data_IF_036385282158
#
_entry.id   IF_036385282158
#
_cell.length_a   1.000
_cell.length_b   1.000
_cell.length_c   1.000
_cell.angle_alpha   90.00
_cell.angle_beta   90.00
_cell.angle_gamma   90.00
#
_symmetry.space_group_name_H-M   'P 1'
#
loop_
_entity.id
_entity.type
_entity.pdbx_description
1 polymer ?
#
# COMPACT_ATOMS: atom_id res chain seq x y z
N UNK A 1 -11.70 -3.38 46.78
CA UNK A 1 -11.39 -4.53 45.56
C UNK A 1 -10.82 -3.85 43.91
N UNK A 2 -9.85 -4.00 43.82
CA UNK A 2 -9.00 -3.27 42.78
C UNK A 2 -9.31 -4.00 41.67
N UNK A 3 -9.87 -2.78 40.45
CA UNK A 3 -10.22 -3.65 39.29
C UNK A 3 -8.80 -3.94 38.50
N UNK A 4 -9.22 -5.38 38.30
CA UNK A 4 -7.62 -6.14 37.58
C UNK A 4 -8.17 -5.35 35.88
N UNK A 5 -7.27 -5.39 35.39
CA UNK A 5 -7.24 -5.62 33.80
C UNK A 5 -7.05 -4.79 32.86
N UNK A 6 -6.99 -3.33 32.88
CA UNK A 6 -7.16 -2.28 31.98
C UNK A 6 -6.61 -2.08 31.52
N UNK A 7 -4.81 -2.26 32.02
CA UNK A 7 -3.69 -1.55 30.92
C UNK A 7 -2.65 -3.03 30.19
N UNK A 8 -4.16 -4.59 30.23
CA UNK A 8 -3.87 -5.54 29.47
C UNK A 8 -4.53 -5.36 28.35
N UNK A 9 -5.88 -4.81 28.26
CA UNK A 9 -6.81 -4.30 27.65
C UNK A 9 -5.96 -3.12 26.20
N UNK A 10 -5.42 -2.21 26.46
CA UNK A 10 -4.88 -1.62 26.15
C UNK A 10 -3.27 -1.85 25.65
N UNK A 11 -2.90 -2.40 25.75
CA UNK A 11 -1.92 -3.18 25.32
C UNK A 11 -2.16 -4.37 24.08
N UNK A 12 -3.19 -4.90 24.30
CA UNK A 12 -3.89 -5.86 23.09
C UNK A 12 -4.23 -5.12 21.93
N UNK A 13 -4.99 -4.14 22.37
CA UNK A 13 -5.39 -3.11 21.29
C UNK A 13 -4.50 -2.37 20.33
N UNK A 14 -3.34 -2.09 20.80
CA UNK A 14 -2.15 -1.31 20.22
C UNK A 14 -1.45 -2.40 19.14
N UNK A 15 -1.29 -3.81 19.22
CA UNK A 15 -1.15 -4.78 18.93
C UNK A 15 -1.74 -5.16 17.91
N UNK A 16 -3.30 -5.19 18.06
CA UNK A 16 -4.52 -5.25 17.20
C UNK A 16 -4.16 -4.06 15.99
N UNK A 17 -3.75 -3.22 16.89
CA UNK A 17 -3.79 -1.85 15.58
C UNK A 17 -2.47 -1.84 14.75
N UNK A 18 -1.58 -1.84 15.23
CA UNK A 18 -0.20 -2.46 14.43
C UNK A 18 -0.08 -3.13 13.62
N UNK A 19 -0.65 -4.62 13.80
CA UNK A 19 -1.10 -5.84 12.69
C UNK A 19 -2.12 -5.36 11.77
N UNK A 20 -3.17 -4.58 12.21
CA UNK A 20 -4.17 -4.08 11.17
C UNK A 20 -2.96 -3.19 9.88
N UNK A 21 -2.78 -1.83 10.32
CA UNK A 21 -2.15 -1.52 10.05
C UNK A 21 -0.82 -2.01 9.13
N UNK A 22 -0.35 -3.01 9.46
CA UNK A 22 0.67 -3.76 8.50
C UNK A 22 -0.13 -4.73 7.56
N UNK A 23 -1.11 -5.23 7.55
CA UNK A 23 -1.91 -5.83 6.65
C UNK A 23 -2.55 -5.20 5.92
N UNK A 24 -3.03 -3.90 6.33
CA UNK A 24 -3.25 -2.59 5.49
C UNK A 24 -2.49 -2.21 4.22
N UNK A 25 -1.28 -2.12 4.88
CA UNK A 25 0.33 -1.96 3.91
C UNK A 25 0.68 -2.63 3.00
N UNK A 26 0.19 -3.90 3.33
CA UNK A 26 0.59 -5.28 2.31
C UNK A 26 -0.67 -5.58 1.33
N UNK A 27 -1.74 -4.71 1.22
CA UNK A 27 -2.85 -5.57 0.76
C UNK A 27 -3.60 -4.58 -0.34
N UNK A 28 -3.48 -4.53 -1.34
CA UNK A 28 -4.20 -3.75 -2.21
C UNK A 28 -5.69 -3.43 -1.85
N UNK A 29 -6.46 -4.73 -1.84
CA UNK A 29 -8.18 -5.26 -1.80
C UNK A 29 -8.21 -4.17 -0.35
N UNK A 30 -7.58 -3.93 0.74
CA UNK A 30 -7.63 -3.39 2.19
C UNK A 30 -7.45 -1.33 1.96
N UNK A 31 -6.11 -1.49 1.03
CA UNK A 31 -5.95 -0.34 0.58
C UNK A 31 -7.50 0.60 0.12
N UNK A 32 -7.92 -0.12 -0.66
CA UNK A 32 -8.99 0.33 -1.75
C UNK A 32 -10.39 0.51 -1.23
N UNK A 33 -10.94 -0.86 0.03
CA UNK A 33 -11.79 -0.29 0.83
C UNK A 33 -12.02 0.41 2.18
N UNK A 34 -10.55 0.79 2.92
CA UNK A 34 -10.14 1.74 4.07
C UNK A 34 -9.53 2.47 3.47
N UNK A 35 -10.24 3.95 4.16
CA UNK A 35 -9.16 5.03 3.70
C UNK A 35 -7.88 5.17 3.99
N UNK A 36 -6.83 5.72 3.44
CA UNK A 36 -5.92 5.65 4.34
C UNK A 36 -5.28 6.49 5.27
N UNK A 37 -6.13 7.28 5.60
CA UNK A 37 -6.43 8.25 7.16
C UNK A 37 -6.84 7.58 8.60
N UNK A 38 -7.62 6.12 7.97
CA UNK A 38 -8.24 5.12 9.11
C UNK A 38 -7.50 4.37 10.22
N UNK A 39 -6.27 4.09 9.70
CA UNK A 39 -5.12 2.99 10.59
C UNK A 39 -4.38 4.05 10.99
N UNK A 40 -4.29 5.30 10.72
CA UNK A 40 -3.35 6.46 11.55
C UNK A 40 -4.12 7.17 12.80
N UNK A 41 -5.42 7.01 12.03
CA UNK A 41 -6.26 7.81 13.14
C UNK A 41 -6.70 7.07 14.47
N UNK A 42 -6.68 5.54 14.08
CA UNK A 42 -6.78 4.46 15.00
C UNK A 42 -5.64 4.32 15.90
N UNK A 43 -4.23 4.70 15.13
CA UNK A 43 -2.80 4.81 16.18
C UNK A 43 -2.85 5.85 16.63
N UNK A 44 -3.46 7.34 16.07
CA UNK A 44 -3.02 8.03 16.87
C UNK A 44 -4.61 8.72 18.20
N UNK A 45 -5.31 7.84 17.77
CA UNK A 45 -6.37 7.69 19.30
C UNK A 45 -6.12 6.87 20.71
N UNK A 46 -5.43 6.26 19.93
CA UNK A 46 -4.21 5.20 20.90
C UNK A 46 -3.53 6.06 21.99
N UNK A 47 -2.73 6.62 20.84
CA UNK A 47 -1.94 7.84 21.62
C UNK A 47 -2.32 8.67 22.67
N UNK A 48 -3.07 9.78 21.90
CA UNK A 48 -4.42 10.29 22.47
C UNK A 48 -4.83 10.36 23.96
N UNK A 49 -4.98 9.00 24.39
CA UNK A 49 -6.00 8.27 25.40
C UNK A 49 -4.76 8.07 26.54
N UNK A 50 -3.94 7.81 25.98
CA UNK A 50 -2.56 7.65 26.94
C UNK A 50 -1.83 9.33 27.54
N UNK A 51 -1.54 9.85 26.63
CA UNK A 51 -1.68 11.50 26.69
C UNK A 51 -2.47 12.21 27.86
N UNK A 52 -4.08 12.08 27.11
CA UNK A 52 -5.23 12.45 28.23
C UNK A 52 -4.76 11.81 29.75
N UNK A 53 -4.53 10.14 29.51
CA UNK A 53 -4.43 9.79 31.06
C UNK A 53 -3.44 10.57 32.02
N UNK A 54 -1.88 10.45 31.07
CA UNK A 54 -1.02 10.98 31.53
C UNK A 54 -1.13 12.11 32.22
N UNK A 55 -2.16 13.07 31.45
CA UNK A 55 -2.60 14.75 32.14
C UNK A 55 -3.59 14.72 33.15
N UNK A 56 -4.41 13.60 33.51
CA UNK A 56 -5.21 13.37 34.42
C UNK A 56 -4.49 12.97 35.62
N UNK A 57 -3.68 12.29 35.55
CA UNK A 57 -2.76 11.45 36.73
C UNK A 57 -1.78 13.05 37.34
N UNK A 58 -1.14 13.54 36.10
CA UNK A 58 -0.64 14.81 37.19
C UNK A 58 -1.84 16.23 37.47
N UNK A 59 -2.94 15.90 36.88
CA UNK A 59 -3.92 17.08 37.30
C UNK A 59 -4.44 16.50 38.73
N UNK A 60 -4.29 14.96 39.14
CA UNK A 60 -5.27 14.36 40.45
C UNK A 60 -4.74 15.42 41.60
N UNK A 61 -5.49 15.91 42.39
CA UNK A 61 -5.05 16.84 43.82
C UNK A 61 -4.30 16.02 44.12
N UNK A 62 -2.64 16.45 44.26
CA UNK A 62 -1.96 16.08 45.23
C UNK A 62 -2.60 16.35 46.47
N UNK A 63 -3.24 15.47 47.43
CA UNK A 63 -4.21 15.77 48.53
C UNK A 63 -3.53 16.18 49.93
N UNK A 64 -4.17 17.73 49.73
CA UNK A 64 -3.94 19.05 50.54
C UNK A 64 -2.91 18.87 51.57
N UNK A 65 -1.77 18.68 51.79
CA UNK A 65 -0.79 18.21 53.21
C UNK A 65 0.73 17.65 53.20
N UNK A 66 1.40 17.73 52.36
CA UNK A 66 3.06 17.74 51.84
C UNK A 66 3.18 18.99 51.30
N UNK A 67 3.17 20.41 51.50
CA UNK A 67 4.27 21.13 51.95
C UNK A 67 5.64 20.73 52.43
N UNK A 68 5.77 19.51 51.54
CA UNK A 68 7.54 18.83 52.32
C UNK A 68 8.24 19.06 51.40
N UNK A 69 9.89 19.69 51.49
CA UNK A 69 10.95 20.17 51.03
C UNK A 69 11.58 18.93 50.29
N UNK A 70 11.77 19.30 49.01
CA UNK A 70 12.88 18.27 48.10
C UNK A 70 14.03 18.16 48.77
N UNK A 71 13.75 16.67 48.87
CA UNK A 71 15.16 16.03 49.84
C UNK A 71 14.89 15.92 51.07
N UNK A 72 14.15 15.01 51.76
CA UNK A 72 13.85 14.01 52.03
C UNK A 72 13.72 12.41 51.38
N UNK A 73 14.48 11.63 51.48
CA UNK A 73 14.18 10.13 50.91
C UNK A 73 12.93 9.56 52.28
N UNK A 74 11.85 9.61 52.39
CA UNK A 74 10.58 9.42 53.46
C UNK A 74 11.08 7.98 52.70
N UNK A 75 11.41 6.65 53.58
CA UNK A 75 10.90 5.23 53.81
C UNK A 75 9.37 4.76 53.64
N UNK A 76 9.13 4.39 52.39
CA UNK A 76 8.03 3.40 52.18
C UNK A 76 7.44 3.61 53.31
N UNK A 77 5.49 3.89 53.57
CA UNK A 77 5.34 3.74 54.46
C UNK A 77 3.58 2.97 54.32
N UNK A 78 2.94 2.62 55.15
CA UNK A 78 1.69 1.88 55.09
C UNK A 78 0.55 2.45 53.72
N UNK A 79 0.84 3.99 53.88
CA UNK A 79 0.30 4.42 52.61
C UNK A 79 0.27 4.19 51.43
N UNK A 80 1.82 3.75 51.19
CA UNK A 80 2.46 3.11 49.66
C UNK A 80 2.33 1.82 49.91
N UNK A 81 1.41 1.07 50.62
CA UNK A 81 1.17 -0.46 50.35
C UNK A 81 0.12 -0.49 49.19
N UNK A 82 -0.28 0.40 48.34
CA UNK A 82 -0.89 -0.16 46.74
C UNK A 82 0.32 -0.22 45.74
N UNK A 83 1.45 0.27 45.94
CA UNK A 83 2.58 0.67 45.33
C UNK A 83 3.13 -0.47 45.37
N UNK A 84 2.51 -2.06 46.29
CA UNK A 84 3.58 -3.11 46.16
C UNK A 84 4.34 -3.18 47.62
N UNK A 85 4.63 -2.67 48.35
CA UNK A 85 4.95 -3.11 50.01
C UNK A 85 4.01 -3.38 51.16
N UNK A 86 4.44 -5.09 51.34
CA UNK A 86 4.21 -5.50 52.44
C UNK A 86 4.45 -5.03 53.71
N UNK A 87 3.90 -5.33 54.87
CA UNK A 87 4.36 -5.38 56.11
C UNK A 87 4.72 -6.84 56.54
N UNK A 88 6.34 -7.09 56.36
CA UNK A 88 6.77 -8.11 57.06
C UNK A 88 7.66 -8.28 58.34
N UNK A 89 7.22 -8.92 59.30
CA UNK A 89 7.61 -8.99 60.66
C UNK A 89 9.15 -9.62 60.17
N UNK A 90 10.34 -8.65 60.71
CA UNK A 90 11.58 -8.96 60.71
C UNK A 90 11.62 -10.63 61.72
N UNK A 91 12.62 -11.22 62.24
CA UNK A 91 13.22 -12.22 62.84
C UNK A 91 13.63 -11.54 64.60
N UNK A 92 13.77 -10.00 64.56
CA UNK A 92 13.56 -9.07 65.69
C UNK A 92 12.30 -9.03 66.08
N UNK A 93 11.14 -9.23 65.01
CA UNK A 93 9.85 -8.70 65.72
C UNK A 93 9.99 -7.27 65.37
N UNK A 94 10.19 -6.65 64.29
CA UNK A 94 10.53 -5.27 64.10
C UNK A 94 9.43 -5.42 62.77
N UNK A 95 8.31 -4.63 62.57
CA UNK A 95 7.44 -4.53 60.92
C UNK A 95 8.22 -3.80 60.04
N UNK A 96 8.93 -4.28 59.44
CA UNK A 96 9.38 -3.59 57.95
C UNK A 96 8.85 -4.06 56.76
N UNK A 97 8.85 -3.02 56.37
CA UNK A 97 7.99 -2.88 54.77
C UNK A 97 8.77 -3.55 53.68
N UNK A 98 8.34 -4.99 53.29
CA UNK A 98 9.58 -5.31 52.15
C UNK A 98 8.40 -5.21 50.64
N UNK A 99 9.23 -5.61 49.81
CA UNK A 99 8.71 -5.25 48.87
C UNK A 99 8.30 -6.76 48.72
N UNK A 100 6.65 -6.68 48.53
CA UNK A 100 6.17 -7.96 48.21
C UNK A 100 6.51 -8.67 47.21
N UNK A 101 7.20 -10.04 47.69
CA UNK A 101 7.87 -10.93 46.67
C UNK A 101 7.29 -11.29 45.57
N UNK A 102 7.29 -10.58 44.51
CA UNK A 102 6.06 -10.75 43.36
C UNK A 102 4.95 -11.52 42.92
N UNK A 103 3.89 -11.56 43.28
CA UNK A 103 3.13 -12.25 43.37
C UNK A 103 2.95 -12.96 41.62
N UNK A 104 3.56 -14.09 41.67
CA UNK A 104 3.82 -14.63 40.48
C UNK A 104 3.10 -14.26 39.43
N UNK A 105 3.82 -13.34 38.51
CA UNK A 105 2.29 -12.17 37.52
C UNK A 105 1.75 -13.77 36.83
N UNK A 106 0.74 -14.02 37.10
CA UNK A 106 -0.45 -14.57 36.43
C UNK A 106 -0.57 -14.47 35.20
N UNK A 107 0.72 -14.68 33.97
CA UNK A 107 0.60 -14.36 32.40
C UNK A 107 -0.62 -13.91 32.25
N UNK A 108 -1.25 -13.25 31.67
CA UNK A 108 -2.49 -13.33 30.97
C UNK A 108 -2.15 -14.23 29.32
N UNK A 109 -2.07 -14.71 29.06
CA UNK A 109 -1.51 -15.76 28.29
C UNK A 109 -3.21 -16.13 27.43
N UNK A 110 -4.11 -15.99 27.84
CA UNK A 110 -4.97 -16.25 26.62
C UNK A 110 -5.19 -15.18 26.03
N UNK A 111 -5.52 -13.85 26.47
CA UNK A 111 -5.51 -12.84 25.96
C UNK A 111 -4.50 -12.16 24.58
N UNK A 112 -3.42 -12.66 25.30
CA UNK A 112 -2.20 -12.69 23.85
C UNK A 112 -2.56 -13.36 22.89
N UNK A 113 -2.54 -14.57 23.23
CA UNK A 113 -3.18 -15.74 22.49
C UNK A 113 -4.42 -15.72 21.44
N UNK A 114 -5.39 -14.51 21.71
CA UNK A 114 -6.34 -14.04 20.95
C UNK A 114 -5.82 -13.59 19.97
N UNK A 115 -4.92 -12.47 20.84
CA UNK A 115 -5.46 -11.21 19.90
C UNK A 115 -4.39 -11.58 18.32
N UNK A 116 -3.28 -12.31 18.87
CA UNK A 116 -2.23 -12.78 18.04
C UNK A 116 -2.63 -13.61 17.13
N UNK A 117 -3.63 -14.64 16.99
CA UNK A 117 -4.86 -15.78 16.58
C UNK A 117 -5.78 -14.42 15.61
N UNK A 118 -6.60 -14.09 16.13
CA UNK A 118 -6.76 -12.49 15.23
C UNK A 118 -6.18 -11.73 14.02
N UNK A 119 -5.07 -11.54 14.77
CA UNK A 119 -3.80 -10.94 14.15
C UNK A 119 -3.46 -11.78 12.32
N UNK A 120 -3.43 -13.09 12.97
CA UNK A 120 -2.91 -13.93 11.97
C UNK A 120 -3.79 -14.18 11.09
N UNK A 121 -4.93 -14.91 11.35
CA UNK A 121 -6.29 -14.67 10.50
C UNK A 121 -6.60 -13.67 9.78
N UNK A 122 -6.44 -12.16 10.02
CA UNK A 122 -6.62 -11.15 9.67
C UNK A 122 -5.75 -11.19 8.08
N UNK A 123 -4.13 -11.09 8.42
CA UNK A 123 -3.57 -11.25 7.83
C UNK A 123 -3.39 -12.33 6.62
N UNK A 124 -3.87 -13.67 7.08
CA UNK A 124 -3.91 -14.48 6.26
C UNK A 124 -5.11 -14.28 5.83
N UNK A 125 -6.59 -13.70 5.59
CA UNK A 125 -7.60 -13.19 4.96
C UNK A 125 -6.84 -12.11 4.04
N UNK A 126 -6.23 -11.38 4.43
CA UNK A 126 -5.64 -10.28 3.33
C UNK A 126 -4.96 -11.14 2.31
N UNK A 127 -3.91 -11.59 2.95
CA UNK A 127 -2.88 -12.59 2.20
C UNK A 127 -3.58 -13.08 0.84
N UNK A 128 -4.85 -13.99 1.15
CA UNK A 128 -5.58 -14.65 0.52
C UNK A 128 -6.51 -14.08 -0.43
N UNK A 129 -7.15 -12.80 -0.30
CA UNK A 129 -7.91 -11.59 -0.64
C UNK A 129 -6.83 -11.34 -2.13
N UNK A 130 -5.70 -11.01 -1.85
CA UNK A 130 -4.70 -10.52 -2.38
C UNK A 130 -4.02 -11.32 -3.62
N UNK A 131 -3.84 -12.46 -2.91
CA UNK A 131 -3.52 -13.99 -3.98
C UNK A 131 -4.52 -14.27 -4.95
N UNK A 132 -5.70 -14.14 -4.37
CA UNK A 132 -6.98 -14.04 -5.17
C UNK A 132 -7.41 -13.27 -6.29
N UNK A 133 -6.70 -11.62 -6.32
CA UNK A 133 -6.43 -10.92 -6.53
C UNK A 133 -5.36 -11.08 -7.57
N UNK A 134 -4.17 -11.58 -7.52
CA UNK A 134 -3.20 -11.64 -8.60
C UNK A 134 -3.07 -12.52 -9.53
N UNK A 135 -2.21 -12.13 -10.33
CA UNK A 135 -2.35 -12.39 -11.87
C UNK A 135 -2.38 -14.08 -12.14
N UNK A 136 -1.71 -14.98 -11.13
CA UNK A 136 -1.22 -16.08 -10.91
C UNK A 136 -2.58 -17.18 -10.69
N UNK A 137 -3.88 -16.19 -9.90
CA UNK A 137 -4.59 -16.95 -9.53
C UNK A 137 -5.98 -17.22 -10.68
N UNK A 138 -5.38 -16.83 -11.49
CA UNK A 138 -6.36 -16.77 -12.98
C UNK A 138 -5.90 -18.64 -13.80
N UNK A 139 -6.80 -18.66 -13.87
CA UNK A 139 -6.95 -20.50 -14.81
C UNK A 139 -5.46 -20.09 -15.78
N UNK A 140 -4.37 -21.22 -15.95
CA UNK A 140 -3.38 -21.07 -17.36
C UNK A 140 -4.29 -20.58 -18.70
N UNK A 141 -5.08 -20.90 -19.28
CA UNK A 141 -5.93 -20.57 -20.63
C UNK A 141 -6.64 -19.17 -20.09
N UNK A 142 -6.59 -18.44 -19.36
CA UNK A 142 -6.88 -17.12 -19.22
C UNK A 142 -6.00 -16.49 -19.46
N UNK A 143 -4.79 -16.56 -18.69
CA UNK A 143 -3.29 -16.04 -18.81
C UNK A 143 -3.23 -15.98 -20.37
N UNK A 144 -2.90 -17.02 -20.71
CA UNK A 144 -2.67 -17.75 -22.39
C UNK A 144 -3.56 -16.78 -22.81
N UNK A 145 -4.75 -16.86 -23.04
CA UNK A 145 -5.73 -15.80 -23.92
C UNK A 145 -5.54 -14.18 -23.86
N UNK A 146 -5.40 -13.77 -22.45
CA UNK A 146 -4.87 -12.25 -22.16
C UNK A 146 -3.62 -11.96 -22.94
N UNK A 147 -2.24 -12.77 -22.58
CA UNK A 147 -0.98 -12.12 -23.35
C UNK A 147 -1.24 -12.57 -24.21
N UNK A 148 -2.00 -13.19 -25.21
CA UNK A 148 -2.08 -13.47 -26.93
C UNK A 148 -3.15 -12.28 -27.38
N UNK A 149 -3.74 -11.81 -26.14
CA UNK A 149 -4.58 -10.57 -26.83
C UNK A 149 -3.44 -9.36 -27.02
N UNK A 150 -2.90 -9.50 -26.09
CA UNK A 150 -2.18 -7.91 -25.40
C UNK A 150 -0.52 -8.10 -26.39
N UNK A 151 -0.56 -9.27 -26.83
CA UNK A 151 0.62 -9.67 -27.46
C UNK A 151 0.43 -9.17 -29.35
N UNK A 152 -1.00 -9.84 -29.85
CA UNK A 152 -1.21 -9.06 -31.20
C UNK A 152 -1.45 -7.72 -31.29
N UNK A 153 -2.04 -6.76 -30.03
CA UNK A 153 -2.50 -5.28 -29.72
C UNK A 153 -1.04 -4.44 -29.59
N UNK A 154 0.23 -5.21 -28.97
CA UNK A 154 1.28 -4.75 -28.98
C UNK A 154 2.46 -4.79 -30.40
N UNK A 155 1.80 -5.73 -31.11
CA UNK A 155 2.21 -5.78 -32.38
C UNK A 155 1.59 -5.01 -33.62
N UNK A 156 1.17 -4.90 -33.74
CA UNK A 156 0.11 -3.59 -34.22
C UNK A 156 0.81 -2.28 -33.82
N UNK A 157 0.92 -2.05 -32.20
CA UNK A 157 1.44 -0.64 -32.44
C UNK A 157 3.29 -0.83 -32.71
N UNK A 158 3.88 -1.96 -33.07
CA UNK A 158 4.87 -1.97 -33.09
C UNK A 158 5.56 -1.79 -34.32
N UNK A 159 4.25 -2.39 -35.17
CA UNK A 159 4.55 -2.67 -36.79
C UNK A 159 5.54 -3.78 -37.29
N UNK A 160 5.04 -4.60 -36.37
CA UNK A 160 5.90 -6.12 -36.26
C UNK A 160 5.64 -7.35 -35.29
N UNK A 161 6.12 -8.49 -35.63
CA UNK A 161 5.86 -9.86 -34.95
C UNK A 161 6.58 -9.31 -33.44
N UNK A 162 5.73 -9.44 -32.23
CA UNK A 162 6.37 -8.96 -31.34
C UNK A 162 5.46 -9.94 -30.18
N UNK A 163 6.24 -10.00 -28.71
CA UNK A 163 5.51 -10.67 -27.81
C UNK A 163 5.51 -9.76 -26.79
N UNK A 164 4.44 -10.56 -25.49
CA UNK A 164 4.38 -9.79 -24.45
C UNK A 164 3.69 -10.39 -23.57
N UNK A 165 4.47 -10.34 -22.49
CA UNK A 165 4.26 -11.62 -21.23
C UNK A 165 4.10 -11.03 -19.94
N UNK A 166 3.06 -11.57 -19.08
CA UNK A 166 3.36 -11.02 -17.29
C UNK A 166 4.28 -11.54 -17.04
N UNK A 167 5.30 -10.79 -16.35
CA UNK A 167 6.26 -11.57 -15.02
C UNK A 167 5.53 -12.05 -14.00
N UNK A 168 4.82 -13.43 -13.74
CA UNK A 168 4.81 -13.43 -12.31
C UNK A 168 5.71 -13.87 -11.40
N UNK A 169 7.27 -13.64 -11.54
CA UNK A 169 7.70 -13.82 -10.77
C UNK A 169 8.51 -12.25 -10.20
N UNK A 170 8.34 -11.17 -10.94
CA UNK A 170 9.27 -9.91 -10.57
C UNK A 170 10.35 -9.94 -10.94
N UNK A 171 10.35 -11.10 -11.76
CA UNK A 171 12.16 -10.97 -12.46
C UNK A 171 12.52 -9.82 -12.75
N UNK A 172 12.00 -9.13 -14.18
CA UNK A 172 12.27 -8.08 -14.80
C UNK A 172 11.46 -6.51 -14.08
N UNK A 173 10.05 -6.66 -13.33
CA UNK A 173 9.23 -5.50 -13.11
C UNK A 173 9.04 -5.61 -10.91
N UNK A 174 8.46 -4.67 -10.95
CA UNK A 174 8.11 -4.46 -9.82
C UNK A 174 8.79 -4.15 -8.46
N UNK A 175 9.14 -4.47 -7.25
CA UNK A 175 10.03 -4.42 -5.98
C UNK A 175 11.38 -4.45 -6.71
N UNK A 176 12.16 -3.14 -6.94
CA UNK A 176 13.78 -3.33 -7.35
C UNK A 176 14.04 -3.07 -8.86
N UNK A 177 12.80 -2.83 -9.46
CA UNK A 177 12.88 -2.06 -10.76
C UNK A 177 12.46 -1.07 -11.06
N UNK A 178 11.68 -0.24 -10.43
CA UNK A 178 10.47 0.68 -10.39
C UNK A 178 10.05 0.52 -11.58
N UNK A 179 9.85 -0.16 -12.63
CA UNK A 179 9.42 -0.28 -13.85
C UNK A 179 7.96 -1.09 -13.66
N UNK A 180 7.06 -0.69 -14.50
CA UNK A 180 5.97 -1.34 -14.33
C UNK A 180 5.55 -2.03 -15.99
N UNK A 181 6.52 -1.80 -16.63
CA UNK A 181 7.01 -2.67 -18.00
C UNK A 181 8.35 -2.55 -18.21
N UNK A 182 8.89 -3.90 -19.07
CA UNK A 182 10.29 -3.72 -19.88
C UNK A 182 10.30 -3.96 -20.70
N UNK A 183 10.55 -3.31 -21.88
CA UNK A 183 10.89 -4.06 -23.13
C UNK A 183 12.47 -4.27 -23.99
N UNK A 184 12.44 -5.76 -24.24
CA UNK A 184 13.48 -5.50 -25.28
C UNK A 184 13.37 -5.51 -26.47
N UNK A 185 14.01 -5.06 -26.97
CA UNK A 185 13.77 -4.35 -28.55
C UNK A 185 14.15 -5.51 -29.43
N UNK A 186 15.24 -5.76 -29.38
CA UNK A 186 16.27 -6.73 -29.85
C UNK A 186 15.33 -7.79 -30.20
N UNK A 187 15.04 -8.69 -28.79
CA UNK A 187 14.41 -9.87 -28.94
C UNK A 187 12.79 -9.90 -28.87
N UNK A 188 12.33 -8.60 -29.47
CA UNK A 188 11.23 -8.65 -29.75
C UNK A 188 9.85 -8.79 -28.60
N UNK A 189 10.59 -8.37 -27.67
CA UNK A 189 9.87 -8.99 -26.33
C UNK A 189 9.28 -8.38 -24.99
N UNK A 190 8.30 -7.73 -24.57
CA UNK A 190 8.52 -7.24 -23.54
C UNK A 190 7.72 -8.08 -21.98
N UNK A 191 8.10 -7.37 -21.07
CA UNK A 191 7.19 -8.33 -19.88
C UNK A 191 6.45 -6.63 -18.96
N UNK A 192 5.73 -7.25 -18.61
CA UNK A 192 4.72 -6.03 -17.83
C UNK A 192 4.22 -6.66 -16.73
N UNK A 193 4.11 -6.10 -15.62
CA UNK A 193 4.09 -6.00 -14.02
C UNK A 193 2.34 -7.07 -14.29
N UNK A 194 2.71 -8.06 -13.23
CA UNK A 194 1.00 -8.68 -13.33
C UNK A 194 -0.19 -7.81 -12.85
N UNK A 195 0.18 -7.13 -11.84
CA UNK A 195 -1.44 -5.63 -11.60
C UNK A 195 -1.72 -5.80 -13.45
N UNK A 196 -0.55 -4.71 -13.70
CA UNK A 196 -1.06 -3.86 -15.32
C UNK A 196 -1.73 -5.26 -16.33
N UNK A 197 -1.38 -6.14 -16.31
CA UNK A 197 -1.80 -7.41 -17.07
C UNK A 197 -3.16 -7.73 -16.32
N UNK A 198 -3.72 -7.93 -15.01
CA UNK A 198 -4.81 -8.44 -14.74
C UNK A 198 -5.66 -7.13 -15.17
N UNK A 199 -5.33 -5.58 -14.92
CA UNK A 199 -6.10 -4.36 -15.42
C UNK A 199 -6.68 -4.56 -17.11
N UNK A 200 -5.21 -4.69 -18.14
CA UNK A 200 -5.76 -4.71 -19.04
C UNK A 200 -6.35 -5.87 -19.65
N UNK A 201 -6.35 -7.05 -18.72
CA UNK A 201 -7.35 -8.51 -19.06
C UNK A 201 -8.52 -7.67 -18.90
N UNK A 202 -8.60 -7.51 -17.39
CA UNK A 202 -10.39 -6.97 -16.91
C UNK A 202 -10.89 -6.25 -18.26
N UNK A 203 -10.25 -4.85 -18.56
CA UNK A 203 -10.29 -3.69 -19.33
C UNK A 203 -11.11 -4.59 -21.37
N UNK A 204 -10.07 -5.75 -21.34
CA UNK A 204 -10.16 -6.42 -22.49
C UNK A 204 -11.21 -7.50 -22.69
N UNK A 205 -11.45 -8.09 -21.83
CA UNK A 205 -12.93 -8.98 -21.72
C UNK A 205 -14.00 -8.92 -20.36
N UNK A 206 -13.81 -7.63 -19.58
CA UNK A 206 -15.09 -7.31 -18.64
C UNK A 206 -15.29 -5.74 -18.97
N UNK A 207 -14.50 -5.06 -19.65
CA UNK A 207 -15.17 -3.55 -19.85
C UNK A 207 -14.41 -2.48 -19.00
N UNK A 208 -14.22 -1.44 -19.57
CA UNK A 208 -13.53 -0.23 -18.94
C UNK A 208 -14.25 0.03 -17.41
N UNK A 209 -15.39 -0.10 -16.78
CA UNK A 209 -16.03 -0.14 -15.75
C UNK A 209 -15.57 -0.99 -14.48
N UNK A 210 -15.23 -2.16 -15.64
CA UNK A 210 -14.62 -3.38 -14.71
C UNK A 210 -12.91 -2.85 -14.40
N UNK A 211 -12.31 -2.40 -15.21
CA UNK A 211 -10.66 -1.85 -14.85
C UNK A 211 -10.75 -0.73 -14.35
N UNK A 212 -11.35 -0.28 -13.41
CA UNK A 212 -11.21 0.68 -13.00
C UNK A 212 -10.21 2.15 -13.22
N UNK A 213 -10.31 2.88 -12.44
CA UNK A 213 -9.41 4.15 -12.30
C UNK A 213 -8.19 3.93 -12.87
N UNK A 214 -7.16 2.65 -12.79
CA UNK A 214 -6.04 2.13 -13.68
C UNK A 214 -6.62 1.74 -15.03
N UNK A 215 -7.33 2.02 -15.91
CA UNK A 215 -7.41 1.18 -16.99
C UNK A 215 -6.79 2.46 -17.93
N UNK A 216 -6.47 3.11 -17.77
CA UNK A 216 -5.69 4.55 -18.61
C UNK A 216 -4.41 4.01 -18.46
N UNK A 217 -3.77 3.89 -17.26
CA UNK A 217 -2.34 4.22 -17.03
C UNK A 217 -2.01 2.19 -17.42
N UNK A 218 -2.81 1.26 -17.45
CA UNK A 218 -2.39 0.12 -18.02
C UNK A 218 -2.29 -0.24 -19.74
N UNK A 219 -3.15 1.20 -20.30
CA UNK A 219 -3.01 1.15 -21.50
C UNK A 219 -1.59 2.14 -22.00
N UNK A 220 -1.29 2.92 -21.15
CA UNK A 220 -0.36 3.47 -21.82
C UNK A 220 1.35 2.58 -21.32
N UNK A 221 0.93 1.95 -20.49
CA UNK A 221 2.39 1.07 -20.05
C UNK A 221 2.45 -0.11 -21.36
N UNK A 222 1.30 -0.77 -22.02
CA UNK A 222 1.56 -1.68 -22.44
C UNK A 222 1.64 -1.04 -24.09
N UNK A 223 1.40 0.68 -24.12
CA UNK A 223 2.00 1.22 -25.57
C UNK A 223 3.07 1.41 -25.59
N UNK A 224 3.59 1.79 -24.50
CA UNK A 224 4.98 2.78 -23.85
C UNK A 224 5.77 1.07 -24.33
N UNK A 225 5.26 0.18 -23.93
CA UNK A 225 6.36 -1.28 -24.12
C UNK A 225 6.64 -1.58 -25.45
N UNK A 226 5.15 -1.13 -26.52
CA UNK A 226 5.38 -1.69 -27.82
C UNK A 226 5.94 -0.89 -28.39
N UNK A 227 5.66 0.39 -28.64
CA UNK A 227 6.92 1.53 -28.52
C UNK A 227 8.08 1.51 -28.56
N UNK A 228 8.75 1.38 -27.17
CA UNK A 228 9.83 0.54 -27.66
C UNK A 228 10.34 -0.94 -28.70
N UNK A 229 9.16 -1.74 -28.64
CA UNK A 229 9.69 -3.06 -29.16
C UNK A 229 9.16 -2.33 -31.12
N UNK A 230 9.10 -1.08 -31.42
CA UNK A 230 9.01 -0.64 -32.19
C UNK A 230 10.45 0.33 -32.74
N UNK A 231 11.24 -0.12 -31.41
CA UNK A 231 12.72 0.84 -32.11
C UNK A 231 13.37 2.08 -31.44
N UNK A 232 11.64 2.42 -30.52
CA UNK A 232 12.17 4.04 -29.80
C UNK A 232 12.63 3.59 -28.71
N UNK A 233 14.23 4.42 -28.46
CA UNK A 233 14.51 3.75 -27.07
C UNK A 233 14.61 5.26 -26.00
N UNK A 234 14.11 6.03 -26.46
CA UNK A 234 13.93 7.09 -25.42
C UNK A 234 12.65 7.36 -24.81
N UNK A 235 12.85 7.13 -23.40
CA UNK A 235 11.49 7.63 -22.63
C UNK A 235 10.84 7.96 -22.49
N UNK A 236 10.94 9.38 -23.16
CA UNK A 236 10.67 10.81 -23.31
C UNK A 236 9.68 10.59 -24.76
N UNK A 237 10.62 10.00 -25.65
CA UNK A 237 9.64 10.11 -27.21
C UNK A 237 8.69 8.76 -26.91
N UNK A 238 8.70 7.61 -26.45
CA UNK A 238 8.31 6.32 -26.08
C UNK A 238 6.82 6.90 -25.18
N UNK A 239 6.33 7.61 -24.30
CA UNK A 239 5.42 8.02 -23.41
C UNK A 239 4.87 9.26 -24.26
N UNK A 240 5.27 10.28 -24.74
CA UNK A 240 4.41 10.78 -25.97
C UNK A 240 3.90 9.72 -26.95
N UNK A 241 4.53 9.14 -27.74
CA UNK A 241 4.31 8.05 -28.73
C UNK A 241 3.07 6.81 -27.60
N UNK A 242 3.09 6.46 -26.44
CA UNK A 242 1.95 5.48 -25.96
C UNK A 242 0.72 6.35 -25.76
N UNK A 243 1.34 7.67 -25.36
CA UNK A 243 0.14 8.60 -24.84
C UNK A 243 -1.45 8.70 -26.41
N UNK A 244 -0.26 8.77 -27.30
CA UNK A 244 -1.16 8.83 -28.72
C UNK A 244 -1.80 7.38 -29.28
N UNK A 245 -1.20 6.55 -29.28
CA UNK A 245 -1.20 4.87 -29.68
C UNK A 245 -2.34 4.74 -28.97
N UNK A 246 -2.12 4.93 -27.47
CA UNK A 246 -2.77 4.25 -26.43
C UNK A 246 -4.68 4.47 -26.44
N UNK A 247 -4.71 5.46 -27.57
CA UNK A 247 -6.20 5.84 -28.03
C UNK A 247 -6.66 4.66 -28.93
N UNK A 248 -6.03 4.39 -29.40
CA UNK A 248 -6.08 3.09 -30.89
C UNK A 248 -6.29 1.63 -30.06
N UNK A 249 -5.08 2.01 -29.35
CA UNK A 249 -5.06 0.60 -28.57
C UNK A 249 -6.04 0.08 -27.44
N UNK A 250 -6.79 1.30 -26.61
CA UNK A 250 -7.66 0.99 -25.49
C UNK A 250 -9.44 0.52 -26.86
N UNK A 251 -9.73 1.21 -27.62
CA UNK A 251 -10.69 0.88 -28.99
C UNK A 251 -10.57 0.07 -29.45
N UNK A 252 -9.23 -0.62 -29.62
CA UNK A 252 -8.87 -1.95 -30.02
C UNK A 252 -9.30 -3.27 -28.87
N UNK A 253 -9.25 -2.55 -27.68
CA UNK A 253 -8.92 -3.33 -26.32
C UNK A 253 -11.01 -3.70 -25.91
N UNK A 254 -11.84 -2.90 -26.81
CA UNK A 254 -13.24 -2.81 -26.70
C UNK A 254 -13.78 -1.47 -25.65
N UNK A 255 -12.88 -0.16 -25.73
CA UNK A 255 -12.76 0.57 -25.23
C UNK A 255 -13.93 1.33 -26.38
N UNK A 256 -14.78 2.38 -25.76
CA UNK A 256 -15.58 3.89 -26.65
C UNK A 256 -14.75 4.37 -27.12
N UNK A 257 -14.43 5.10 -28.46
CA UNK A 257 -13.50 6.01 -28.94
C UNK A 257 -13.52 6.80 -27.91
N UNK A 258 -14.53 7.80 -27.33
CA UNK A 258 -15.01 8.90 -27.08
C UNK A 258 -14.20 8.87 -25.72
N UNK A 259 -14.31 7.74 -24.56
CA UNK A 259 -13.88 7.10 -23.74
C UNK A 259 -12.75 7.10 -23.28
N UNK A 260 -11.58 6.43 -24.56
CA UNK A 260 -10.66 6.15 -25.00
C UNK A 260 -9.81 6.80 -25.12
N UNK A 261 -10.17 8.49 -25.41
CA UNK A 261 -9.36 9.47 -25.70
C UNK A 261 -9.54 10.13 -24.47
N UNK A 262 -10.61 10.11 -23.71
CA UNK A 262 -10.49 10.70 -22.42
C UNK A 262 -9.80 10.10 -21.46
N UNK A 263 -9.30 8.77 -21.24
CA UNK A 263 -8.47 8.35 -20.50
C UNK A 263 -7.01 8.62 -20.99
N UNK A 264 -6.61 8.73 -22.27
CA UNK A 264 -5.50 9.08 -22.69
C UNK A 264 -5.18 10.93 -22.49
N UNK A 265 -6.35 11.66 -22.66
CA UNK A 265 -6.25 12.84 -21.86
C UNK A 265 -6.07 12.62 -20.15
N UNK A 266 -6.46 12.12 -19.73
CA UNK A 266 -6.16 11.95 -17.84
C UNK A 266 -4.56 11.65 -18.18
N UNK A 267 -3.95 10.82 -18.86
CA UNK A 267 -2.88 10.46 -18.62
C UNK A 267 -1.81 11.45 -19.15
N UNK A 268 -2.03 12.15 -20.19
CA UNK A 268 -1.50 13.42 -20.35
C UNK A 268 -1.26 14.23 -19.57
N UNK A 269 -2.38 15.01 -19.14
CA UNK A 269 -2.79 15.88 -18.18
C UNK A 269 -1.56 15.52 -16.43
N UNK A 270 -1.63 13.88 -16.17
CA UNK A 270 -1.09 13.62 -15.16
C UNK A 270 0.68 13.70 -15.51
N UNK A 271 0.95 13.05 -16.62
CA UNK A 271 2.23 13.08 -17.26
C UNK A 271 2.67 14.55 -16.98
N UNK A 272 2.01 15.82 -17.63
CA UNK A 272 2.63 17.22 -17.98
C UNK A 272 2.45 18.35 -16.21
N UNK A 273 1.66 17.14 -15.41
CA UNK A 273 1.63 17.55 -13.73
C UNK A 273 2.47 17.06 -12.93
N UNK A 274 3.17 16.10 -13.42
CA UNK A 274 4.29 15.33 -12.53
C UNK A 274 6.05 15.81 -12.55
N UNK A 275 5.76 16.43 -10.82
CA UNK A 275 7.54 16.85 -10.81
C UNK A 275 8.28 15.83 -10.10
N UNK A 276 7.92 14.80 -10.08
CA UNK A 276 8.60 13.74 -9.69
C UNK A 276 10.02 13.59 -10.06
N UNK A 277 11.58 13.68 -9.30
CA UNK A 277 12.88 13.14 -10.02
C UNK A 277 12.98 11.55 -10.58
N UNK A 278 11.91 10.87 -9.67
CA UNK A 278 11.98 9.49 -10.69
C UNK A 278 11.54 9.13 -12.01
N UNK A 279 11.04 10.51 -12.57
CA UNK A 279 10.15 10.86 -13.66
C UNK A 279 11.03 11.33 -15.06
N UNK A 280 12.21 11.80 -14.58
CA UNK A 280 12.64 12.91 -15.38
C UNK A 280 12.64 12.61 -16.79
N UNK A 281 13.32 11.07 -17.16
CA UNK A 281 13.43 10.76 -18.47
C UNK A 281 11.97 10.12 -19.17
N UNK A 282 11.27 10.21 -18.53
CA UNK A 282 9.83 10.20 -19.12
C UNK A 282 9.09 11.86 -19.09
N UNK A 283 10.19 12.62 -18.36
CA UNK A 283 9.35 13.88 -19.34
C UNK A 283 8.82 14.32 -20.26
N UNK A 284 7.72 14.81 -20.56
CA UNK A 284 7.12 15.26 -22.17
C UNK A 284 8.28 16.17 -22.71
N UNK A 285 8.83 15.94 -23.59
CA UNK A 285 8.76 16.99 -24.78
C UNK A 285 8.46 18.01 -25.18
N UNK A 286 8.61 19.33 -25.44
CA UNK A 286 7.99 19.93 -25.74
C UNK A 286 7.46 19.88 -27.56
N UNK A 287 7.75 18.93 -28.18
CA UNK A 287 7.61 18.58 -29.08
C UNK A 287 6.02 17.42 -29.42
N UNK A 288 6.02 17.14 -28.12
CA UNK A 288 4.70 16.22 -27.17
C UNK A 288 3.42 17.03 -27.30
N UNK A 289 2.84 17.34 -28.59
CA UNK A 289 1.56 18.39 -28.19
C UNK A 289 1.08 18.08 -29.89
N UNK A 290 -0.08 18.83 -29.90
CA UNK A 290 -0.77 18.28 -31.36
C UNK A 290 0.09 19.49 -32.35
N UNK A 291 0.25 19.40 -33.31
CA UNK A 291 0.46 20.12 -34.39
C UNK A 291 2.44 20.23 -34.35
N UNK A 292 3.12 19.13 -33.29
CA UNK A 292 4.44 18.82 -32.74
C UNK A 292 5.11 18.22 -33.22
N UNK A 293 6.62 17.56 -33.03
CA UNK A 293 7.44 16.98 -34.29
C UNK A 293 7.36 15.86 -33.60
N UNK A 294 6.26 15.23 -33.21
CA UNK A 294 6.23 14.27 -32.14
C UNK A 294 4.67 13.50 -32.41
N UNK A 295 4.22 14.66 -33.16
CA UNK A 295 2.66 14.10 -33.23
C UNK A 295 2.36 13.13 -34.39
N UNK A 296 1.89 11.93 -34.27
CA UNK A 296 1.35 11.23 -35.19
C UNK A 296 0.33 11.41 -35.80
N UNK A 297 -0.47 12.21 -35.70
CA UNK A 297 -1.29 12.39 -36.68
C UNK A 297 -1.51 14.47 -36.83
N UNK A 298 -0.59 14.91 -37.24
CA UNK A 298 -0.44 16.10 -37.43
C UNK A 298 -1.80 16.28 -38.03
N UNK A 299 -2.55 15.90 -39.11
CA UNK A 299 -3.54 16.47 -39.83
C UNK A 299 -5.07 16.54 -38.93
N UNK A 300 -5.17 15.67 -37.65
CA UNK A 300 -6.18 15.62 -36.71
C UNK A 300 -5.62 16.31 -35.51
N UNK A 301 -6.69 17.37 -35.23
CA UNK A 301 -6.37 18.37 -34.22
C UNK A 301 -6.82 17.63 -33.09
N UNK A 302 -7.44 16.37 -32.93
CA UNK A 302 -7.43 15.41 -32.05
C UNK A 302 -6.05 14.58 -31.13
N UNK A 303 -5.68 15.61 -30.23
CA UNK A 303 -4.21 15.12 -29.46
C UNK A 303 -4.75 14.64 -28.05
N UNK A 304 -4.07 13.45 -27.06
CA UNK A 304 -3.30 12.44 -27.70
C UNK A 304 -3.97 12.01 -29.01
#
# INVERSE_FOLDING_TARGET
MAAPGRGRAQGALRVAGLVFVGAWLLSGALQAAVPFWLPFAILAASELEFLARGRRESRAPRAAGARASALERRLPGAPDADLGWVEATGDDGETMLVAAASAARRRSRPLRLLVAAVALVLLAAAYRADRRLSWSSLAPAQRLRAEQRFTREASVVAGRPVRVRCDEGYVFTGVGSDAAGVAFPRRGLAFLEPGICRTLRRLAFEGATAAGADAGWAVVVLAHEAVHLRGVLDEARAECFALQEGVRLATRLGVEPARARALMRRQLDRALSDTSVQRLDYRLPAECRNDGGLDLRPADPSFP
#
